data_IF_047391631967
#
_entry.id   IF_047391631967
#
_cell.length_a   1.000
_cell.length_b   1.000
_cell.length_c   1.000
_cell.angle_alpha   90.00
_cell.angle_beta   90.00
_cell.angle_gamma   90.00
#
_symmetry.space_group_name_H-M   'P 1'
#
loop_
_entity.id
_entity.type
_entity.pdbx_description
1 polymer ?
#
# COMPACT_ATOMS: atom_id res chain seq x y z
N UNK A 1 -10.93 -37.58 -9.98
CA UNK A 1 -10.24 -38.60 -8.86
C UNK A 1 -8.84 -37.76 -8.57
N UNK A 2 -8.30 -37.03 -7.62
CA UNK A 2 -7.50 -36.25 -7.17
C UNK A 2 -7.32 -37.43 -6.01
N UNK A 3 -6.12 -38.28 -5.67
CA UNK A 3 -5.71 -39.09 -5.02
C UNK A 3 -5.01 -38.04 -4.10
N UNK A 4 -5.81 -38.46 -2.87
CA UNK A 4 -4.99 -37.89 -1.54
C UNK A 4 -3.70 -38.06 -1.37
N UNK A 5 -2.23 -37.00 -1.32
CA UNK A 5 -1.35 -36.92 -1.48
C UNK A 5 -0.95 -37.73 0.01
N UNK A 6 -0.46 -38.75 0.23
CA UNK A 6 0.32 -39.33 1.10
C UNK A 6 1.55 -38.27 1.61
N UNK A 7 1.33 -37.45 2.79
CA UNK A 7 2.43 -36.89 3.14
C UNK A 7 3.55 -36.98 3.43
N UNK A 8 3.70 -38.88 4.06
CA UNK A 8 5.16 -39.64 3.97
C UNK A 8 6.16 -39.29 3.22
N UNK A 9 5.52 -39.19 1.42
CA UNK A 9 6.11 -39.56 0.23
C UNK A 9 6.75 -38.27 -0.78
N UNK A 10 5.76 -37.51 0.25
CA UNK A 10 6.32 -36.21 -0.89
C UNK A 10 7.12 -35.48 -0.39
N UNK A 11 7.64 -35.50 1.11
CA UNK A 11 8.49 -34.83 1.69
C UNK A 11 10.53 -35.37 1.01
N UNK A 12 10.45 -36.80 0.83
CA UNK A 12 11.62 -37.39 0.17
C UNK A 12 11.75 -37.07 -1.21
N UNK A 13 10.62 -36.99 -2.27
CA UNK A 13 10.43 -36.49 -3.36
C UNK A 13 11.26 -34.83 -3.52
N UNK A 14 10.27 -33.98 -2.78
CA UNK A 14 10.86 -32.71 -3.28
C UNK A 14 12.55 -32.54 -2.23
N UNK A 15 12.89 -33.11 -1.44
CA UNK A 15 14.51 -33.40 -1.22
C UNK A 15 14.99 -33.65 -2.50
N UNK A 16 14.94 -34.79 -2.86
CA UNK A 16 15.88 -35.70 -4.27
C UNK A 16 15.60 -34.43 -5.20
N UNK A 17 14.17 -34.10 -5.53
CA UNK A 17 14.10 -33.04 -6.45
C UNK A 17 15.01 -31.92 -6.45
N UNK A 18 14.79 -31.28 -5.32
CA UNK A 18 16.17 -29.77 -5.03
C UNK A 18 17.35 -30.00 -4.80
N UNK A 19 17.70 -31.52 -4.41
CA UNK A 19 18.89 -31.61 -4.23
C UNK A 19 20.01 -32.19 -5.66
N UNK A 20 18.38 -32.27 -6.91
CA UNK A 20 18.93 -33.22 -8.09
C UNK A 20 19.53 -32.21 -8.57
N UNK A 21 19.57 -32.94 -9.80
CA UNK A 21 20.10 -31.87 -10.89
C UNK A 21 18.86 -30.94 -11.90
N UNK A 22 17.53 -30.85 -11.33
CA UNK A 22 16.71 -29.94 -11.62
C UNK A 22 16.89 -28.98 -10.70
N UNK A 23 17.22 -29.07 -9.10
CA UNK A 23 17.59 -27.98 -8.17
C UNK A 23 18.74 -27.24 -8.11
N UNK A 24 19.89 -27.95 -8.95
CA UNK A 24 21.20 -27.29 -9.22
C UNK A 24 21.39 -26.29 -10.64
N UNK A 25 20.36 -26.50 -11.39
CA UNK A 25 20.01 -25.75 -12.59
C UNK A 25 19.61 -24.55 -12.18
N UNK A 26 18.42 -24.92 -11.17
CA UNK A 26 18.13 -23.39 -10.67
C UNK A 26 18.69 -22.31 -9.20
N UNK A 27 19.92 -22.77 -9.26
CA UNK A 27 20.31 -22.06 -8.89
C UNK A 27 20.32 -22.79 -7.09
N UNK A 28 19.10 -23.84 -6.80
CA UNK A 28 18.85 -23.99 -5.45
C UNK A 28 19.74 -24.55 -4.51
N UNK A 29 19.71 -23.91 -3.11
CA UNK A 29 20.39 -24.08 -2.25
C UNK A 29 20.05 -25.75 -1.92
N UNK A 30 20.90 -26.61 -1.54
CA UNK A 30 20.87 -27.98 -1.19
C UNK A 30 20.03 -28.09 0.19
N UNK A 31 18.99 -28.97 0.53
CA UNK A 31 18.22 -28.88 1.74
C UNK A 31 18.92 -29.84 2.65
N UNK A 32 19.59 -30.01 3.64
CA UNK A 32 20.38 -30.88 4.20
C UNK A 32 19.33 -32.20 5.05
N UNK A 33 20.20 -33.35 5.23
CA UNK A 33 19.48 -34.25 6.09
C UNK A 33 18.56 -34.17 7.00
N UNK A 34 17.85 -34.54 7.29
CA UNK A 34 16.81 -34.46 8.61
C UNK A 34 15.34 -34.44 8.23
N UNK A 35 14.23 -34.46 9.13
CA UNK A 35 13.11 -33.73 9.03
C UNK A 35 12.62 -33.17 8.22
N UNK A 36 11.99 -33.48 7.44
CA UNK A 36 11.18 -32.08 6.13
C UNK A 36 9.53 -32.52 6.06
N UNK A 37 8.94 -31.73 7.00
CA UNK A 37 7.54 -32.09 6.51
C UNK A 37 6.67 -30.61 6.26
N UNK A 38 5.52 -30.52 6.10
CA UNK A 38 4.59 -29.58 5.81
C UNK A 38 4.52 -28.36 6.60
N UNK A 39 4.86 -28.88 7.97
CA UNK A 39 4.44 -27.29 9.05
C UNK A 39 5.89 -27.01 9.17
N UNK A 40 6.62 -27.35 8.97
CA UNK A 40 7.89 -26.47 8.37
C UNK A 40 7.87 -25.51 7.40
N UNK A 41 7.25 -26.34 6.15
CA UNK A 41 7.64 -25.46 5.10
C UNK A 41 6.41 -24.30 5.41
N UNK A 42 4.88 -24.36 6.01
CA UNK A 42 4.02 -23.81 6.04
C UNK A 42 4.77 -22.35 7.64
N UNK A 43 5.51 -22.75 8.73
CA UNK A 43 6.53 -22.09 9.66
C UNK A 43 7.11 -21.20 8.41
N UNK A 44 8.04 -21.82 7.43
CA UNK A 44 9.20 -20.79 7.05
C UNK A 44 8.36 -19.83 5.77
N UNK A 45 7.17 -20.06 5.16
CA UNK A 45 6.18 -19.29 4.80
C UNK A 45 5.83 -18.62 5.16
N UNK A 46 5.56 -18.27 6.80
CA UNK A 46 4.87 -17.83 7.73
C UNK A 46 5.93 -16.31 7.97
N UNK A 47 7.08 -17.23 8.25
CA UNK A 47 8.20 -15.73 8.99
C UNK A 47 8.50 -15.18 7.40
N UNK A 48 8.62 -15.62 6.06
CA UNK A 48 9.18 -15.06 5.17
C UNK A 48 8.15 -14.06 5.12
N UNK A 49 6.69 -14.16 4.71
CA UNK A 49 5.72 -13.12 4.82
C UNK A 49 5.29 -11.93 5.61
N UNK A 50 5.77 -12.28 7.04
CA UNK A 50 5.56 -11.68 8.05
C UNK A 50 6.62 -10.45 8.21
N UNK A 51 7.63 -10.84 7.72
CA UNK A 51 8.85 -9.38 7.27
C UNK A 51 8.49 -8.47 6.41
N UNK A 52 7.25 -8.65 5.66
CA UNK A 52 7.25 -7.38 4.81
C UNK A 52 6.12 -6.81 4.97
N UNK A 53 6.04 -5.01 4.56
CA UNK A 53 5.02 -4.04 5.08
C UNK A 53 4.07 -4.78 4.89
N UNK A 54 2.97 -5.13 6.11
CA UNK A 54 1.82 -5.43 6.02
C UNK A 54 1.70 -6.86 5.85
N UNK A 55 2.65 -7.47 5.99
CA UNK A 55 3.03 -8.97 5.81
C UNK A 55 2.48 -10.24 6.61
N UNK A 56 1.89 -9.61 8.03
CA UNK A 56 1.54 -10.60 9.35
C UNK A 56 0.37 -10.30 8.56
N UNK A 57 -0.82 -9.71 8.31
CA UNK A 57 -2.01 -9.86 7.89
C UNK A 57 -2.46 -10.59 6.72
N UNK A 58 -0.99 -10.26 5.77
CA UNK A 58 -1.27 -11.34 4.30
C UNK A 58 -0.84 -12.68 4.46
N UNK A 59 -0.16 -13.02 5.52
CA UNK A 59 0.33 -14.22 5.81
C UNK A 59 -0.80 -14.65 6.93
N UNK A 60 -1.43 -13.87 7.61
CA UNK A 60 -3.00 -14.84 8.04
C UNK A 60 -3.97 -15.44 7.32
N UNK A 61 -4.06 -14.15 6.09
CA UNK A 61 -5.41 -14.63 5.30
C UNK A 61 -4.59 -15.87 4.03
N UNK A 62 -3.68 -15.64 3.97
CA UNK A 62 -2.85 -16.72 2.95
C UNK A 62 -2.61 -17.93 3.66
N UNK A 63 -2.36 -17.90 5.20
CA UNK A 63 -2.16 -19.37 5.74
C UNK A 63 -3.69 -19.60 6.52
N UNK A 64 -4.59 -19.08 6.02
CA UNK A 64 -5.62 -19.29 6.41
C UNK A 64 -6.35 -19.46 8.18
N UNK A 65 -5.61 -18.49 8.96
CA UNK A 65 -5.45 -18.07 10.34
C UNK A 65 -6.49 -17.71 10.96
N UNK A 66 -7.38 -17.87 11.92
CA UNK A 66 -8.19 -17.27 12.43
C UNK A 66 -8.22 -16.17 13.32
N UNK A 67 -6.91 -16.17 13.46
CA UNK A 67 -6.80 -15.00 14.83
C UNK A 67 -4.85 -14.96 14.15
N UNK A 68 -4.67 -13.64 14.29
CA UNK A 68 -3.76 -12.65 14.28
C UNK A 68 -2.20 -13.20 15.28
N UNK A 69 -2.75 -13.57 16.62
CA UNK A 69 -2.37 -14.40 17.23
C UNK A 69 -1.59 -15.69 16.60
N UNK A 70 -2.06 -16.57 15.89
CA UNK A 70 -1.90 -17.36 15.26
C UNK A 70 -1.21 -17.79 14.34
N UNK A 71 -1.32 -16.23 13.34
CA UNK A 71 0.09 -16.16 12.86
C UNK A 71 1.33 -15.41 12.97
N UNK A 72 1.69 -14.73 14.09
CA UNK A 72 2.13 -14.13 15.25
C UNK A 72 3.54 -15.56 15.65
N UNK A 73 2.39 -16.14 16.48
CA UNK A 73 3.14 -17.58 17.10
C UNK A 73 3.80 -18.41 15.99
N UNK A 74 3.46 -18.39 14.49
CA UNK A 74 4.10 -19.65 13.41
C UNK A 74 5.12 -18.44 12.94
N UNK A 75 5.26 -16.88 12.83
CA UNK A 75 6.07 -15.79 12.53
C UNK A 75 7.16 -15.92 13.46
N UNK A 76 7.08 -16.24 14.67
CA UNK A 76 7.95 -16.00 15.73
C UNK A 76 9.36 -17.21 15.39
N UNK A 77 10.27 -16.80 15.43
CA UNK A 77 11.65 -18.02 15.14
C UNK A 77 11.94 -18.53 16.43
N UNK A 78 12.25 -19.55 16.72
CA UNK A 78 13.32 -19.90 17.92
C UNK A 78 14.68 -19.30 18.25
N UNK A 79 14.81 -19.40 19.47
CA UNK A 79 16.12 -18.33 19.78
C UNK A 79 16.37 -17.27 19.85
N UNK A 80 15.27 -16.30 20.17
CA UNK A 80 15.05 -14.87 20.17
C UNK A 80 15.17 -13.70 19.29
N UNK A 81 15.24 -14.47 17.73
CA UNK A 81 15.19 -13.87 16.91
C UNK A 81 13.53 -12.98 16.59
N UNK A 82 12.68 -13.20 17.03
CA UNK A 82 11.62 -11.95 17.64
C UNK A 82 12.24 -10.41 17.85
N UNK A 83 13.00 -9.82 18.69
CA UNK A 83 13.68 -8.86 18.45
C UNK A 83 14.25 -8.49 17.26
N UNK A 84 15.02 -9.55 16.76
CA UNK A 84 15.51 -9.08 15.22
C UNK A 84 14.39 -8.56 13.98
N UNK A 85 13.23 -9.40 14.14
CA UNK A 85 12.32 -9.18 13.35
C UNK A 85 11.21 -7.87 14.40
N UNK A 86 10.88 -7.68 14.83
CA UNK A 86 10.57 -6.61 15.42
C UNK A 86 11.62 -5.58 15.45
N UNK A 87 12.52 -5.14 15.09
CA UNK A 87 13.67 -4.12 14.51
C UNK A 87 13.50 -3.98 12.85
N UNK A 88 13.56 -5.47 12.26
CA UNK A 88 13.54 -5.08 11.02
C UNK A 88 12.42 -4.84 9.97
N UNK A 89 11.14 -5.38 10.99
CA UNK A 89 10.13 -4.48 10.14
C UNK A 89 9.58 -3.40 10.37
N UNK A 90 9.66 -2.29 11.22
CA UNK A 90 9.50 -0.76 11.12
C UNK A 90 10.68 -0.50 9.68
N UNK A 91 12.04 -1.10 9.97
CA UNK A 91 12.89 -0.26 8.35
C UNK A 91 11.92 -0.71 7.12
N UNK A 92 11.45 -1.50 7.03
CA UNK A 92 10.78 -2.06 5.99
C UNK A 92 9.48 -1.41 5.49
N UNK A 93 9.25 -1.00 6.60
CA UNK A 93 7.74 -0.02 6.95
C UNK A 93 8.03 1.43 6.48
N UNK A 94 9.15 1.87 7.26
CA UNK A 94 9.56 3.22 6.68
C UNK A 94 9.90 3.14 5.21
N UNK A 95 10.61 2.46 4.68
CA UNK A 95 11.18 2.25 3.73
C UNK A 95 9.88 2.04 2.29
N UNK A 96 9.00 1.21 2.79
CA UNK A 96 8.09 1.46 2.06
C UNK A 96 7.18 2.93 2.09
N UNK A 97 6.77 3.01 3.16
CA UNK A 97 6.22 4.30 3.27
C UNK A 97 6.53 5.88 2.66
N UNK A 98 8.21 5.84 2.11
CA UNK A 98 8.81 6.61 1.71
C UNK A 98 8.66 6.62 0.20
N UNK A 99 8.54 5.33 -0.39
CA UNK A 99 8.12 4.88 -1.31
C UNK A 99 6.91 5.55 -1.97
N UNK A 100 5.88 4.90 -1.15
CA UNK A 100 4.88 5.75 -1.69
C UNK A 100 4.59 6.66 -1.19
N UNK A 101 5.05 7.75 -0.67
CA UNK A 101 4.93 9.09 -0.73
C UNK A 101 5.45 9.48 -1.80
N UNK A 102 7.01 9.12 -2.08
CA UNK A 102 7.75 9.35 -3.63
C UNK A 102 6.60 9.27 -4.82
N UNK A 103 5.53 8.51 -4.55
CA UNK A 103 5.01 8.34 -5.97
C UNK A 103 3.59 8.56 -5.89
N UNK A 104 3.21 9.10 -4.84
CA UNK A 104 2.00 10.06 -4.69
C UNK A 104 2.59 11.86 -4.98
N UNK A 105 4.05 11.71 -4.54
CA UNK A 105 4.36 12.84 -4.95
C UNK A 105 4.60 12.99 -6.73
N UNK A 106 4.94 11.99 -6.66
CA UNK A 106 5.26 12.07 -8.58
C UNK A 106 3.73 11.98 -9.57
N UNK A 107 2.63 11.60 -8.89
CA UNK A 107 1.35 11.95 -9.34
C UNK A 107 1.00 13.41 -9.06
N UNK A 108 1.13 13.60 -8.08
CA UNK A 108 1.11 15.42 -7.88
C UNK A 108 1.53 16.21 -8.60
N UNK A 109 2.90 16.02 -9.46
CA UNK A 109 3.79 16.41 -10.24
C UNK A 109 2.94 16.69 -11.95
N UNK A 110 2.17 15.11 -12.00
CA UNK A 110 1.49 14.89 -13.42
C UNK A 110 0.32 15.38 -13.10
N UNK A 111 -0.06 16.32 -12.35
CA UNK A 111 -1.34 16.83 -11.37
C UNK A 111 -2.59 15.84 -11.73
N UNK A 112 -2.02 15.01 -10.96
CA UNK A 112 -2.91 13.62 -10.34
C UNK A 112 -3.11 14.50 -8.54
N UNK A 113 -4.28 14.71 -8.25
CA UNK A 113 -4.27 15.31 -7.14
C UNK A 113 -4.71 14.40 -6.19
N UNK A 114 -4.42 14.29 -5.31
CA UNK A 114 -5.10 13.55 -3.72
C UNK A 114 -6.69 13.95 -3.56
N UNK A 115 -7.41 13.07 -3.44
CA UNK A 115 -8.95 13.80 -2.85
C UNK A 115 -8.81 13.27 -1.65
N UNK A 116 -10.01 13.99 -1.04
CA UNK A 116 -10.30 13.65 0.19
C UNK A 116 -10.26 14.61 1.55
N UNK A 117 -10.45 14.55 2.75
CA UNK A 117 -10.83 15.64 3.90
C UNK A 117 -9.21 16.56 4.14
N UNK A 118 -8.15 15.58 3.73
CA UNK A 118 -6.66 15.52 4.46
C UNK A 118 -5.79 16.61 2.87
N UNK A 119 -6.61 16.09 1.79
CA UNK A 119 -6.09 16.58 0.41
C UNK A 119 -5.48 17.81 0.37
N UNK A 120 -5.94 19.07 0.80
CA UNK A 120 -5.35 20.11 0.93
C UNK A 120 -4.32 20.64 1.50
N UNK A 121 -3.91 19.73 3.10
CA UNK A 121 -2.74 19.88 3.36
C UNK A 121 -1.58 18.83 2.98
N UNK A 122 -2.30 18.31 2.20
CA UNK A 122 -1.29 17.34 1.29
C UNK A 122 -0.71 17.92 -0.12
N UNK A 123 -1.54 18.51 -0.60
CA UNK A 123 -1.36 19.40 -1.77
C UNK A 123 -0.36 20.69 -1.06
N UNK A 124 -0.81 21.25 0.14
CA UNK A 124 0.17 22.27 -0.04
C UNK A 124 1.85 21.85 0.87
N UNK A 125 1.76 20.52 1.30
CA UNK A 125 3.17 20.21 1.47
C UNK A 125 3.69 19.83 0.43
N UNK A 126 3.07 18.99 -0.92
CA UNK A 126 3.83 18.92 -1.77
C UNK A 126 4.01 19.97 -2.82
N UNK A 127 3.67 20.92 -2.76
CA UNK A 127 3.73 22.45 -3.76
C UNK A 127 4.75 22.81 -3.19
N UNK A 128 4.84 22.95 -1.85
CA UNK A 128 6.63 23.48 -0.88
C UNK A 128 7.47 22.42 -1.24
N UNK A 129 7.16 21.13 -1.19
CA UNK A 129 8.26 20.51 -1.68
C UNK A 129 8.62 20.63 -2.98
N UNK A 130 8.14 20.89 -4.05
CA UNK A 130 8.22 21.14 -5.48
C UNK A 130 8.94 22.24 -5.54
N UNK A 131 8.57 23.75 -5.21
CA UNK A 131 9.13 24.82 -4.99
C UNK A 131 10.50 24.87 -4.61
N UNK A 132 11.06 24.02 -3.15
CA UNK A 132 12.09 23.78 -2.79
C UNK A 132 13.30 22.76 -3.89
N UNK A 133 12.36 22.03 -4.33
CA UNK A 133 13.39 21.32 -6.11
C UNK A 133 13.91 22.53 -6.47
N UNK A 134 12.56 23.15 -7.12
CA UNK A 134 12.83 24.14 -8.22
C UNK A 134 13.85 25.25 -7.73
N UNK A 135 14.13 25.83 -6.37
CA UNK A 135 14.60 26.84 -6.08
C UNK A 135 16.57 26.51 -5.66
N UNK A 136 16.63 25.15 -5.47
CA UNK A 136 17.96 24.48 -5.80
C UNK A 136 18.27 23.60 -6.50
N UNK A 137 17.52 23.92 -7.83
CA UNK A 137 18.01 23.13 -9.41
C UNK A 137 19.64 24.36 -9.85
N UNK A 138 20.74 23.40 -9.96
CA UNK A 138 21.34 24.28 -10.12
C UNK A 138 22.02 24.50 -11.33
N UNK A 139 22.74 24.89 -12.23
CA UNK A 139 22.92 24.89 -13.61
C UNK A 139 23.31 23.38 -14.26
N UNK A 140 23.57 22.89 -13.54
CA UNK A 140 23.96 21.09 -14.30
C UNK A 140 22.86 20.42 -13.18
N UNK A 141 22.01 19.84 -13.91
CA UNK A 141 21.02 18.73 -13.23
C UNK A 141 21.51 17.61 -13.29
N UNK A 142 22.03 17.10 -12.78
CA UNK A 142 21.87 16.00 -12.81
C UNK A 142 21.11 14.54 -12.00
N UNK A 143 20.24 13.79 -12.83
CA UNK A 143 19.24 13.47 -13.02
C UNK A 143 19.15 12.07 -11.26
N UNK A 144 20.37 12.02 -10.84
CA UNK A 144 21.00 11.04 -9.50
C UNK A 144 20.73 12.00 -8.30
N UNK A 145 20.99 13.20 -8.42
CA UNK A 145 20.88 14.17 -7.25
C UNK A 145 19.36 15.01 -7.09
N UNK A 146 18.63 14.65 -8.01
CA UNK A 146 17.24 14.99 -7.86
C UNK A 146 16.77 13.99 -7.07
N UNK A 147 16.91 13.10 -7.45
CA UNK A 147 16.23 11.72 -6.65
C UNK A 147 16.62 11.45 -5.43
N UNK A 148 17.60 11.60 -5.32
CA UNK A 148 18.17 12.01 -3.75
C UNK A 148 17.20 13.07 -2.94
N UNK A 149 17.77 13.91 -3.68
CA UNK A 149 17.16 15.15 -3.01
C UNK A 149 15.33 15.47 -2.85
N UNK A 150 14.48 14.35 -3.61
CA UNK A 150 13.39 14.31 -3.33
C UNK A 150 13.11 13.38 -2.55
N UNK A 151 13.98 12.07 -2.30
CA UNK A 151 13.44 11.26 -0.80
C UNK A 151 14.28 12.43 0.54
N UNK A 152 15.07 12.57 0.14
CA UNK A 152 15.58 13.52 1.61
C UNK A 152 14.37 14.53 1.76
N UNK A 153 13.95 15.33 1.15
CA UNK A 153 13.09 16.44 1.57
C UNK A 153 11.58 15.66 1.86
N UNK A 154 11.15 14.27 0.92
CA UNK A 154 10.12 13.40 1.33
C UNK A 154 10.44 12.33 2.72
N UNK A 155 11.34 11.76 2.77
CA UNK A 155 11.78 11.40 4.42
C UNK A 155 11.04 11.83 5.32
N UNK A 156 11.16 13.04 6.20
CA UNK A 156 10.12 13.67 7.27
C UNK A 156 8.75 13.48 6.93
N UNK A 157 8.53 13.38 5.65
CA UNK A 157 6.99 13.71 5.31
C UNK A 157 6.57 11.83 5.68
N UNK A 158 7.20 10.89 5.10
CA UNK A 158 6.72 9.57 4.88
C UNK A 158 6.94 8.81 6.66
N UNK A 159 7.63 9.66 7.22
CA UNK A 159 7.63 9.64 8.74
C UNK A 159 6.16 9.31 9.11
N UNK A 160 5.54 10.14 8.83
CA UNK A 160 3.71 10.28 9.26
C UNK A 160 2.97 9.48 8.50
N UNK A 161 3.05 8.73 7.48
CA UNK A 161 2.51 8.14 6.51
C UNK A 161 1.72 6.74 6.89
N UNK A 162 1.15 6.62 7.22
CA UNK A 162 0.03 5.27 7.79
C UNK A 162 -0.63 4.27 6.42
N UNK A 163 -0.67 3.48 5.97
CA UNK A 163 -1.60 2.94 5.02
C UNK A 163 -2.92 2.26 5.84
N UNK A 164 -3.63 2.62 5.45
CA UNK A 164 -5.36 2.14 5.73
C UNK A 164 -6.15 1.47 4.52
N UNK A 165 -6.42 0.52 4.56
CA UNK A 165 -7.81 -0.13 3.74
C UNK A 165 -7.68 0.24 2.37
N UNK A 166 -8.32 1.46 2.42
CA UNK A 166 -8.38 1.91 1.25
C UNK A 166 -8.57 3.85 1.13
N UNK A 167 -7.10 4.34 1.88
CA UNK A 167 -6.93 5.46 2.25
C UNK A 167 -5.22 5.33 2.51
N UNK A 168 -4.80 6.91 2.66
CA UNK A 168 -3.74 6.86 2.64
C UNK A 168 -4.09 8.21 4.60
N UNK A 169 -3.59 7.67 5.37
CA UNK A 169 -3.76 8.40 7.03
C UNK A 169 -2.15 8.96 6.67
N UNK A 170 -2.01 10.51 6.93
CA UNK A 170 -1.12 11.48 6.80
C UNK A 170 -0.97 11.70 8.80
N UNK A 171 -0.71 11.28 9.75
CA UNK A 171 -0.68 11.00 11.06
C UNK A 171 0.14 12.37 11.46
N UNK A 172 -0.01 13.40 11.44
CA UNK A 172 1.01 14.50 12.17
C UNK A 172 0.38 14.92 13.22
N UNK A 173 -0.80 15.04 13.78
CA UNK A 173 -1.58 15.89 14.88
C UNK A 173 -2.30 14.69 15.24
N UNK A 174 -1.96 14.10 16.64
CA UNK A 174 -3.31 13.36 17.11
C UNK A 174 -4.39 14.08 17.53
N UNK A 175 -3.99 14.95 18.14
CA UNK A 175 -5.77 15.95 18.35
C UNK A 175 -6.90 15.72 16.99
N UNK A 176 -5.96 15.68 16.00
CA UNK A 176 -7.18 16.18 15.04
C UNK A 176 -7.31 14.61 14.30
N UNK A 177 -6.80 13.51 14.49
CA UNK A 177 -7.24 11.97 14.36
C UNK A 177 -8.71 11.58 14.60
N UNK A 178 -9.33 11.57 14.10
CA UNK A 178 -10.68 11.32 14.29
C UNK A 178 -10.60 9.44 14.80
N UNK A 179 -10.20 8.81 14.36
CA UNK A 179 -9.89 7.11 15.01
C UNK A 179 -9.54 7.45 16.46
N UNK A 180 -8.66 8.41 16.89
CA UNK A 180 -8.33 8.63 18.35
C UNK A 180 -9.28 9.55 19.37
N UNK A 181 -10.01 10.32 18.56
CA UNK A 181 -11.15 11.10 19.48
C UNK A 181 -12.77 9.91 19.42
N UNK A 182 -12.54 8.80 18.53
CA UNK A 182 -13.69 7.95 18.72
C UNK A 182 -13.31 7.08 19.80
N UNK A 183 -12.26 6.78 20.10
CA UNK A 183 -11.54 5.71 20.74
C UNK A 183 -11.56 6.84 22.76
N UNK A 184 -11.71 7.74 22.32
CA UNK A 184 -11.76 8.29 23.65
C UNK A 184 -9.94 8.59 24.21
N UNK A 185 -9.44 8.84 23.31
CA UNK A 185 -7.73 9.07 23.56
C UNK A 185 -7.37 10.04 22.76
N UNK A 186 -6.26 11.17 23.05
CA UNK A 186 -5.35 11.85 22.34
C UNK A 186 -4.07 11.47 22.42
N UNK A 187 -3.85 10.61 23.39
CA UNK A 187 -2.02 10.51 23.59
C UNK A 187 -1.19 9.15 23.01
N UNK A 188 -2.07 8.62 21.51
CA UNK A 188 -1.38 8.06 20.71
C UNK A 188 -0.27 8.42 19.61
N UNK A 189 0.62 7.30 19.66
CA UNK A 189 1.74 7.99 18.33
C UNK A 189 1.63 6.91 17.33
N UNK A 190 0.51 6.67 17.26
CA UNK A 190 0.39 5.77 15.84
C UNK A 190 -1.49 5.80 15.96
N UNK A 191 -1.79 6.25 14.42
CA UNK A 191 -3.16 6.14 14.03
C UNK A 191 -3.95 4.41 14.46
N UNK A 192 -5.07 4.38 14.86
CA UNK A 192 -5.83 3.14 15.05
C UNK A 192 -6.91 2.90 13.85
N UNK A 193 -5.86 2.70 13.17
CA UNK A 193 -6.57 1.92 11.98
C UNK A 193 -8.25 1.32 11.42
N UNK A 194 -8.99 0.20 13.13
CA UNK A 194 -9.17 -0.25 13.49
C UNK A 194 -10.81 0.62 13.42
N UNK A 195 -10.43 1.76 13.47
CA UNK A 195 -11.85 3.28 13.77
C UNK A 195 -11.87 4.39 12.98
N UNK A 196 -10.61 3.71 11.86
CA UNK A 196 -10.47 4.21 10.94
C UNK A 196 -11.99 5.21 10.34
N UNK A 197 -12.51 6.41 10.24
CA UNK A 197 -13.18 7.00 9.10
C UNK A 197 -12.48 7.82 8.08
N UNK A 198 -12.15 7.34 6.96
CA UNK A 198 -11.22 7.71 6.08
C UNK A 198 -12.26 9.28 5.04
N UNK A 199 -13.08 9.05 5.20
CA UNK A 199 -14.36 9.84 4.45
C UNK A 199 -14.48 10.94 5.02
N UNK A 200 -14.30 11.31 6.54
CA UNK A 200 -14.46 12.05 7.29
C UNK A 200 -12.96 12.66 8.40
N UNK A 201 -11.89 11.89 8.09
CA UNK A 201 -10.60 12.36 8.89
C UNK A 201 -9.82 13.53 8.41
N UNK A 202 -9.77 14.41 8.59
CA UNK A 202 -8.75 15.44 8.45
C UNK A 202 -7.37 15.12 7.67
N UNK A 203 -7.00 13.87 8.16
CA UNK A 203 -5.43 13.63 7.60
C UNK A 203 -5.63 12.04 6.82
N UNK A 204 -6.96 12.00 6.78
CA UNK A 204 -6.61 11.34 5.84
C UNK A 204 -7.34 11.38 3.89
N UNK A 205 -6.42 10.93 3.31
CA UNK A 205 -6.44 11.46 1.53
C UNK A 205 -6.35 9.91 0.94
N UNK A 206 -7.68 9.99 -0.11
CA UNK A 206 -7.58 8.73 -0.94
C UNK A 206 -7.05 9.27 -2.66
N UNK A 207 -6.20 8.29 -2.71
CA UNK A 207 -5.63 8.66 -3.87
C UNK A 207 -6.43 7.62 -5.64
N UNK A 208 -5.79 7.80 -6.88
CA UNK A 208 -6.76 6.57 -7.70
C UNK A 208 -6.18 5.08 -7.34
N UNK A 209 -5.27 4.44 -6.65
CA UNK A 209 -5.10 3.30 -6.14
C UNK A 209 -6.04 3.03 -5.55
N UNK A 210 -6.87 3.48 -4.64
CA UNK A 210 -8.03 3.03 -3.58
C UNK A 210 -9.34 3.07 -4.13
N UNK A 211 -9.44 4.13 -5.68
CA UNK A 211 -10.88 3.99 -5.91
C UNK A 211 -11.30 2.42 -6.36
N UNK A 212 -10.75 1.47 -6.80
CA UNK A 212 -11.28 -0.44 -7.07
C UNK A 212 -12.05 -0.35 -5.61
N UNK A 213 -10.96 -0.41 -4.21
CA UNK A 213 -12.01 -0.85 -3.05
C UNK A 213 -13.51 -0.28 -3.06
N UNK A 214 -13.01 1.16 -3.27
CA UNK A 214 -14.26 2.02 -3.09
C UNK A 214 -15.41 1.83 -3.56
N UNK A 215 -14.96 1.13 -4.95
CA UNK A 215 -16.40 1.04 -5.84
C UNK A 215 -16.76 -0.46 -5.75
N UNK A 216 -15.73 -1.45 -4.95
CA UNK A 216 -16.46 -2.88 -4.42
C UNK A 216 -17.22 -2.85 -3.60
N UNK A 217 -17.26 -1.47 -2.43
CA UNK A 217 -17.86 -1.39 -1.12
C UNK A 217 -19.16 -0.97 -1.76
N UNK A 218 -19.32 0.08 -2.80
CA UNK A 218 -19.90 0.80 -3.00
C UNK A 218 -20.86 -0.46 -3.92
N UNK A 219 -20.56 -1.86 -4.52
CA UNK A 219 -21.57 -2.24 -5.18
C UNK A 219 -22.03 -3.27 -4.10
N UNK A 220 -21.27 -3.28 -3.33
CA UNK A 220 -21.35 -4.35 -2.37
C UNK A 220 -23.00 -3.74 -1.34
N UNK A 221 -22.85 -2.66 -1.32
CA UNK A 221 -24.37 -1.84 -0.33
C UNK A 221 -25.18 -1.82 -1.46
N UNK A 222 -24.99 -1.51 -2.66
CA UNK A 222 -26.33 -1.81 -3.92
C UNK A 222 -26.77 -3.02 -3.90
N UNK A 223 -25.35 -4.06 -3.53
CA UNK A 223 -26.72 -5.57 -3.46
C UNK A 223 -27.39 -5.86 -2.46
N UNK A 224 -27.03 -5.35 -1.49
CA UNK A 224 -27.79 -5.48 -0.39
C UNK A 224 -29.08 -4.01 -0.59
N UNK A 225 -28.89 -3.40 -0.79
CA UNK A 225 -30.22 -2.77 -0.80
C UNK A 225 -30.77 -3.45 -2.05
N UNK A 226 -30.78 -3.69 -2.99
CA UNK A 226 -31.31 -4.24 -4.02
C UNK A 226 -31.99 -6.12 -3.03
N UNK A 227 -31.43 -6.48 -1.90
CA UNK A 227 -32.29 -7.50 -1.41
C UNK A 227 -33.23 -7.39 -0.68
N UNK A 228 -34.38 -8.11 -1.35
CA UNK A 228 -35.99 -7.90 -0.44
C UNK A 228 -35.81 -8.33 0.37
N UNK A 229 -35.13 -9.52 1.43
CA UNK A 229 -34.87 -9.78 2.30
C UNK A 229 -34.89 -8.56 3.71
N UNK A 230 -33.81 -7.52 3.24
CA UNK A 230 -33.41 -6.87 4.28
C UNK A 230 -34.43 -5.73 4.51
N UNK A 231 -34.65 -5.41 6.03
CA UNK A 231 -35.57 -4.43 6.65
C UNK A 231 -35.33 -2.75 6.00
N UNK A 232 -36.25 -2.24 5.83
CA UNK A 232 -36.63 -0.79 5.28
C UNK A 232 -35.67 0.15 6.67
N UNK A 233 -35.57 -0.09 7.80
CA UNK A 233 -34.89 0.66 8.59
C UNK A 233 -32.98 0.52 8.42
N UNK A 234 -33.11 -1.17 8.05
CA UNK A 234 -31.64 -1.25 7.36
C UNK A 234 -31.02 -0.59 6.30
N UNK A 235 -32.30 -0.72 5.17
CA UNK A 235 -31.81 0.26 4.34
C UNK A 235 -32.14 1.42 3.65
N UNK A 236 -32.40 2.15 4.83
CA UNK A 236 -32.16 3.67 5.05
C UNK A 236 -30.65 3.90 5.98
N UNK A 237 -30.21 3.11 6.43
CA UNK A 237 -28.92 3.05 7.16
C UNK A 237 -28.25 2.99 5.75
N UNK A 238 -28.17 1.58 4.75
CA UNK A 238 -27.42 1.34 4.34
C UNK A 238 -27.09 2.38 2.95
N UNK A 239 -28.20 3.45 2.57
CA UNK A 239 -28.39 4.08 1.58
C UNK A 239 -27.43 5.11 2.00
N UNK A 240 -27.71 5.72 3.26
CA UNK A 240 -26.46 6.82 3.83
C UNK A 240 -24.89 6.26 4.21
N UNK A 241 -24.53 4.78 4.15
CA UNK A 241 -23.02 4.61 3.78
C UNK A 241 -22.59 4.44 2.63
N UNK A 242 -23.81 3.86 1.96
CA UNK A 242 -23.44 3.83 0.23
C UNK A 242 -23.28 5.24 -0.34
N UNK A 243 -24.28 6.29 -0.30
CA UNK A 243 -24.12 8.06 -0.08
C UNK A 243 -22.96 8.65 -0.11
N UNK A 244 -22.34 8.00 0.88
CA UNK A 244 -21.05 8.63 1.76
C UNK A 244 -19.75 7.79 0.61
N UNK A 245 -19.89 6.70 0.22
CA UNK A 245 -18.66 5.88 -0.56
C UNK A 245 -18.89 6.14 -1.81
N UNK A 246 -19.94 6.85 -2.21
CA UNK A 246 -20.35 7.54 -3.78
C UNK A 246 -19.01 8.89 -3.57
N UNK A 247 -19.95 9.76 -2.62
CA UNK A 247 -19.09 10.84 -2.11
C UNK A 247 -17.15 11.30 -2.70
N UNK A 248 -16.86 9.68 -1.80
CA UNK A 248 -15.32 9.28 -1.83
C UNK A 248 -15.03 8.84 -3.21
N UNK A 249 -15.81 8.13 -4.49
CA UNK A 249 -15.61 7.98 -5.36
C UNK A 249 -15.73 9.04 -6.39
N UNK A 250 -16.43 10.13 -6.29
CA UNK A 250 -16.71 11.07 -6.83
C UNK A 250 -15.75 12.14 -6.76
N UNK A 251 -15.00 12.19 -5.48
CA UNK A 251 -13.91 13.21 -5.19
C UNK A 251 -12.67 12.82 -6.11
N UNK A 252 -12.63 11.15 -5.75
CA UNK A 252 -11.19 10.84 -6.40
C UNK A 252 -11.55 10.90 -8.19
N UNK A 253 -12.48 10.98 -8.32
CA UNK A 253 -12.89 11.27 -10.09
C UNK A 253 -12.30 12.56 -10.25
N UNK A 254 -12.93 13.26 -9.67
CA UNK A 254 -12.85 14.94 -9.75
C UNK A 254 -11.46 15.13 -9.85
N UNK A 255 -10.60 14.65 -8.86
CA UNK A 255 -9.21 15.00 -8.46
C UNK A 255 -8.39 14.15 -9.65
N UNK A 256 -8.83 13.01 -10.04
CA UNK A 256 -8.17 12.10 -11.43
C UNK A 256 -8.03 13.39 -12.61
N UNK A 257 -9.50 13.90 -12.71
CA UNK A 257 -10.01 14.30 -13.84
C UNK A 257 -9.05 15.92 -14.06
N UNK A 258 -9.30 16.69 -13.26
CA UNK A 258 -8.35 17.68 -12.71
C UNK A 258 -6.94 17.85 -14.16
N UNK A 259 -6.18 16.61 -13.90
CA UNK A 259 -5.32 16.11 -14.48
C UNK A 259 -5.40 16.45 -15.87
N UNK A 260 -6.14 16.15 -16.91
CA UNK A 260 -6.83 15.92 -18.16
C UNK A 260 -6.85 17.64 -18.64
N UNK A 261 -7.01 18.30 -18.10
CA UNK A 261 -8.04 19.69 -18.24
C UNK A 261 -6.51 20.94 -18.37
N UNK A 262 -5.72 20.09 -17.75
CA UNK A 262 -4.08 21.32 -17.89
C UNK A 262 -3.95 21.33 -19.15
N UNK A 263 -4.19 23.12 -20.02
CA UNK A 263 -3.88 23.66 -21.38
C UNK A 263 -2.74 22.37 -21.82
N UNK A 264 -2.62 22.03 -23.09
CA UNK A 264 -1.45 22.03 -24.05
C UNK A 264 -0.69 23.02 -24.08
N UNK A 265 0.62 23.07 -23.65
CA UNK A 265 1.86 23.68 -24.08
C UNK A 265 2.05 24.79 -25.27
N UNK A 266 1.99 25.97 -24.89
CA UNK A 266 2.11 27.09 -25.70
C UNK A 266 2.96 26.51 -27.08
N UNK A 267 2.05 26.36 -28.05
CA UNK A 267 3.10 26.05 -29.52
C UNK A 267 3.73 27.00 -29.45
N UNK A 268 5.04 26.38 -29.58
CA UNK A 268 6.36 26.93 -29.89
C UNK A 268 6.65 26.77 -31.79
N UNK A 269 6.47 27.79 -32.17
CA UNK A 269 6.28 28.03 -33.49
C UNK A 269 7.71 27.36 -34.22
N UNK A 270 7.40 27.03 -35.23
CA UNK A 270 7.53 26.22 -35.91
C UNK A 270 9.63 25.92 -36.68
N UNK A 271 10.11 25.97 -36.14
CA UNK A 271 11.74 26.05 -36.51
C UNK A 271 12.97 25.32 -35.85
N UNK A 272 12.59 24.02 -34.88
CA UNK A 272 13.67 23.11 -34.55
C UNK A 272 13.17 22.19 -33.84
N UNK A 273 13.95 20.84 -34.83
CA UNK A 273 13.63 19.56 -35.04
C UNK A 273 13.23 18.51 -33.84
N UNK A 274 12.78 17.58 -33.72
CA UNK A 274 12.24 16.45 -32.87
C UNK A 274 13.45 15.98 -31.69
N UNK A 275 13.24 16.73 -30.36
CA UNK A 275 13.59 15.62 -29.22
C UNK A 275 12.05 14.93 -28.31
N UNK A 276 11.09 15.02 -28.67
CA UNK A 276 9.85 14.91 -27.92
C UNK A 276 9.27 13.14 -28.13
N UNK A 277 10.45 12.50 -28.90
CA UNK A 277 10.41 11.07 -29.51
C UNK A 277 10.77 10.09 -28.60
N UNK A 278 11.62 10.56 -27.49
CA UNK A 278 12.47 9.28 -26.60
C UNK A 278 12.03 8.55 -25.00
N UNK A 279 10.60 9.35 -25.18
CA UNK A 279 9.96 8.80 -23.66
C UNK A 279 8.71 7.81 -23.76
N UNK A 280 8.75 7.09 -24.60
CA UNK A 280 7.50 5.92 -24.89
C UNK A 280 8.00 4.81 -24.66
N UNK A 281 8.35 3.98 -23.99
CA UNK A 281 8.84 2.77 -23.34
C UNK A 281 9.00 2.23 -21.90
N UNK A 282 7.94 2.87 -21.21
CA UNK A 282 8.31 1.89 -19.88
C UNK A 282 7.28 1.34 -19.53
N UNK A 283 6.65 0.18 -19.95
CA UNK A 283 5.89 -0.75 -19.45
C UNK A 283 5.34 -0.70 -17.79
N UNK A 284 4.46 -0.44 -17.77
CA UNK A 284 3.50 -0.57 -16.66
C UNK A 284 3.48 -1.85 -16.04
N UNK A 285 4.33 -2.24 -14.97
CA UNK A 285 4.27 -3.08 -14.28
C UNK A 285 3.05 -2.77 -12.97
N UNK A 286 2.07 -3.14 -13.18
CA UNK A 286 1.00 -3.02 -12.45
C UNK A 286 1.51 -3.41 -10.52
N UNK A 287 1.75 -2.31 -10.37
CA UNK A 287 2.39 -2.92 -8.35
C UNK A 287 0.73 -2.60 -7.60
N UNK A 288 0.20 -3.56 -7.19
CA UNK A 288 -0.68 -3.24 -6.67
C UNK A 288 -0.84 -2.26 -5.58
N UNK A 289 -1.69 -1.47 -4.94
CA UNK A 289 -1.52 -0.94 -3.87
C UNK A 289 -2.03 -1.90 -2.80
#
# INVERSE_FOLDING_TARGET
>A
MFGAMVFHTSNPRLRNWINGPAGHRLGLTPIPAGPLNLRMLRRTLAQERAQRPGGLLAAKIHLKHVSTATTEGCANRPGGSQALFHAQVPELEEEHHLHLTIDAFRQFQAGQLPAGPGARDLIATFTHVDGALQEGASLEPSVLDTDRRVENLLRTHAGALHVGPANYCWFRAPTKALCLRLAGTTEATRPLIGLCDSARCPQATHHACHRPIWAEQAATFQAFLGNPRVPTGEKTRLRREHDRVQRVLDSIDQATSTAMSTPACPSVPSGEPDICRSQGLLRAKRIAC
#
